data_IF_703485606595
#
_entry.id   IF_703485606595
#
_cell.length_a   1.000
_cell.length_b   1.000
_cell.length_c   1.000
_cell.angle_alpha   90.00
_cell.angle_beta   90.00
_cell.angle_gamma   90.00
#
_symmetry.space_group_name_H-M   'P 1'
#
loop_
_entity.id
_entity.type
_entity.pdbx_description
1 polymer ?
#
# COMPACT_ATOMS: atom_id res chain seq x y z
N UNK A 1 10.35 -38.75 6.47
CA UNK A 1 10.21 -37.72 5.43
C UNK A 1 9.20 -36.46 6.88
N UNK A 2 10.04 -35.62 6.42
CA UNK A 2 9.52 -34.79 7.18
C UNK A 2 8.68 -33.03 6.01
N UNK A 3 7.92 -32.87 6.24
CA UNK A 3 7.05 -32.30 5.56
C UNK A 3 7.07 -30.54 5.54
N UNK A 4 7.10 -29.77 4.32
CA UNK A 4 7.64 -28.52 3.84
C UNK A 4 6.28 -27.42 4.24
N UNK A 5 6.79 -27.08 5.92
CA UNK A 5 5.96 -25.89 6.28
C UNK A 5 5.82 -24.80 5.82
N UNK A 6 4.87 -24.31 4.80
CA UNK A 6 4.10 -23.57 4.14
C UNK A 6 4.66 -21.82 4.86
N UNK A 7 5.38 -20.67 4.26
CA UNK A 7 5.65 -19.53 4.54
C UNK A 7 4.59 -18.39 4.67
N UNK A 8 3.88 -18.00 5.79
CA UNK A 8 2.82 -17.47 5.69
C UNK A 8 2.81 -15.94 4.86
N UNK A 9 1.36 -16.25 3.74
CA UNK A 9 1.35 -15.04 3.13
C UNK A 9 0.86 -13.92 4.60
N UNK A 10 1.42 -12.69 4.63
CA UNK A 10 0.89 -11.95 5.56
C UNK A 10 -0.20 -10.88 4.82
N UNK A 11 -1.18 -11.18 5.18
CA UNK A 11 -2.49 -10.71 4.89
C UNK A 11 -2.33 -9.63 5.03
N UNK A 12 -2.61 -8.38 3.67
CA UNK A 12 -2.68 -7.13 4.25
C UNK A 12 -3.99 -6.60 4.09
N UNK A 13 -4.69 -7.42 4.05
CA UNK A 13 -6.52 -7.23 3.63
C UNK A 13 -6.85 -6.72 4.76
N UNK A 14 -6.28 -6.91 6.56
CA UNK A 14 -7.40 -6.90 7.60
C UNK A 14 -8.02 -5.46 8.25
N UNK A 15 -6.99 -4.40 7.66
CA UNK A 15 -7.39 -3.09 7.72
C UNK A 15 -8.41 -2.18 7.01
N UNK A 16 -8.86 -3.07 5.96
CA UNK A 16 -9.97 -3.08 4.96
C UNK A 16 -11.48 -3.13 5.53
N UNK A 17 -11.68 -4.32 6.57
CA UNK A 17 -12.77 -4.48 6.89
C UNK A 17 -13.64 -3.66 7.96
N UNK A 18 -13.08 -3.08 8.67
CA UNK A 18 -13.56 -2.13 9.56
C UNK A 18 -14.52 -0.46 8.76
N UNK A 19 -14.27 -0.48 8.04
CA UNK A 19 -14.81 0.37 6.85
C UNK A 19 -16.02 -0.08 6.16
N UNK A 20 -17.09 1.05 6.45
CA UNK A 20 -18.64 0.58 5.54
C UNK A 20 -18.14 0.98 4.37
N UNK A 21 -18.64 0.04 3.41
CA UNK A 21 -18.46 -0.37 1.66
C UNK A 21 -18.97 1.54 1.29
N UNK A 22 -18.20 1.59 0.31
CA UNK A 22 -18.47 2.76 -0.55
C UNK A 22 -20.17 2.31 -1.13
N UNK A 23 -20.40 1.36 -1.52
CA UNK A 23 -21.70 1.08 -1.56
C UNK A 23 -22.75 1.27 -0.50
N UNK A 24 -22.48 1.31 1.01
CA UNK A 24 -23.27 1.39 2.17
C UNK A 24 -23.46 2.90 2.34
N UNK A 25 -21.86 3.56 2.03
CA UNK A 25 -22.35 4.96 1.79
C UNK A 25 -23.09 5.90 0.84
N UNK A 26 -23.86 5.36 -0.17
CA UNK A 26 -24.09 5.31 -0.62
C UNK A 26 -23.39 6.29 -2.04
N UNK A 27 -22.20 6.21 -2.54
CA UNK A 27 -21.63 6.39 -3.25
C UNK A 27 -21.58 6.56 -4.69
N UNK A 28 -21.32 7.26 -5.57
CA UNK A 28 -21.54 6.67 -7.18
C UNK A 28 -20.30 6.26 -7.62
N UNK A 29 -20.31 4.66 -7.82
CA UNK A 29 -18.78 4.05 -7.90
C UNK A 29 -18.76 3.66 -9.62
N UNK A 30 -17.20 3.62 -9.70
CA UNK A 30 -16.28 3.83 -11.01
C UNK A 30 -15.71 2.82 -11.27
N UNK A 31 -15.45 1.90 -12.54
CA UNK A 31 -13.88 1.30 -12.11
C UNK A 31 -12.65 2.17 -12.44
N UNK A 32 -11.47 1.63 -12.07
CA UNK A 32 -10.67 2.20 -11.68
C UNK A 32 -10.71 3.44 -13.53
N UNK A 33 -10.69 2.96 -14.70
CA UNK A 33 -10.50 3.58 -16.20
C UNK A 33 -11.67 4.80 -16.25
N UNK A 34 -13.12 4.73 -15.84
CA UNK A 34 -14.04 4.91 -15.66
C UNK A 34 -13.80 6.22 -14.64
N UNK A 35 -13.28 6.01 -13.47
CA UNK A 35 -12.93 6.93 -12.42
C UNK A 35 -11.59 7.80 -12.93
N UNK A 36 -10.70 7.33 -13.30
CA UNK A 36 -9.98 8.53 -14.36
C UNK A 36 -10.50 9.63 -14.98
N UNK A 37 -11.45 8.79 -15.97
CA UNK A 37 -11.78 10.45 -16.79
C UNK A 37 -12.71 11.07 -15.97
N UNK A 38 -13.55 10.86 -14.78
CA UNK A 38 -14.56 11.31 -14.12
C UNK A 38 -13.81 12.74 -13.58
N UNK A 39 -12.60 12.33 -12.66
CA UNK A 39 -11.88 13.02 -12.06
C UNK A 39 -10.99 14.16 -12.72
N UNK A 40 -11.12 14.34 -13.90
CA UNK A 40 -10.31 14.97 -14.77
C UNK A 40 -8.79 15.38 -13.88
N UNK A 41 -8.23 14.65 -13.62
CA UNK A 41 -6.96 14.85 -12.97
C UNK A 41 -5.65 14.42 -14.41
N UNK A 42 -4.83 15.67 -14.19
CA UNK A 42 -4.60 15.31 -16.05
C UNK A 42 -3.01 14.26 -15.97
N UNK A 43 -2.83 13.90 -16.63
CA UNK A 43 -1.61 12.82 -17.05
C UNK A 43 -0.01 13.69 -16.81
N UNK A 44 0.48 13.26 -16.15
CA UNK A 44 2.08 13.84 -16.27
C UNK A 44 2.87 13.79 -17.43
N UNK A 45 2.38 12.83 -18.22
CA UNK A 45 3.96 13.52 -19.65
C UNK A 45 2.47 12.65 -21.06
N UNK A 46 2.47 14.29 -21.52
CA UNK A 46 1.10 14.47 -22.09
C UNK A 46 -0.25 13.73 -22.60
N UNK A 47 -0.53 12.92 -21.04
CA UNK A 47 -1.83 12.03 -21.42
C UNK A 47 -2.47 13.39 -20.77
N UNK A 48 -4.03 13.13 -21.73
CA UNK A 48 -4.81 14.01 -21.40
C UNK A 48 -5.41 13.80 -19.23
N UNK A 49 -5.42 12.57 -18.80
CA UNK A 49 -5.90 12.00 -18.17
C UNK A 49 -5.27 10.77 -16.86
N UNK A 50 -5.18 10.97 -16.33
CA UNK A 50 -4.40 9.69 -15.22
C UNK A 50 -4.94 8.61 -15.82
N UNK A 51 -4.17 7.89 -15.72
CA UNK A 51 -4.03 6.02 -16.41
C UNK A 51 -5.09 5.51 -15.58
N UNK A 52 -5.97 4.53 -15.88
CA UNK A 52 -7.08 3.74 -15.04
C UNK A 52 -5.68 2.45 -14.28
N UNK A 53 -4.57 2.25 -14.74
CA UNK A 53 -3.75 1.49 -14.29
C UNK A 53 -3.12 2.44 -13.08
N UNK A 54 -2.68 3.10 -12.57
CA UNK A 54 -2.36 3.82 -11.61
C UNK A 54 -3.16 4.15 -10.96
N UNK A 55 -4.77 3.93 -10.95
CA UNK A 55 -5.67 3.97 -9.98
C UNK A 55 -5.61 2.55 -9.37
N UNK A 56 -6.18 2.10 -10.55
CA UNK A 56 -5.45 -0.07 -9.95
C UNK A 56 -4.32 0.20 -9.26
N UNK A 57 -3.23 0.33 -9.53
CA UNK A 57 -2.13 0.64 -8.38
C UNK A 57 -2.28 1.04 -7.15
N UNK A 58 -3.31 2.24 -6.87
CA UNK A 58 -2.93 2.68 -5.76
C UNK A 58 -4.63 2.09 -4.83
N UNK A 59 -5.45 1.45 -5.52
CA UNK A 59 -6.26 0.51 -4.58
C UNK A 59 -5.07 -0.85 -4.04
N UNK A 60 -4.88 -1.47 -5.47
CA UNK A 60 -3.88 -2.96 -4.30
C UNK A 60 -2.43 -2.84 -3.43
N UNK A 61 -1.71 -1.68 -3.81
CA UNK A 61 -0.52 -1.44 -3.81
C UNK A 61 -0.45 -0.16 -2.89
N UNK A 62 -1.36 1.02 -3.05
CA UNK A 62 -0.83 2.07 -2.17
C UNK A 62 -0.28 3.05 -3.04
N UNK A 63 0.14 3.98 -2.20
CA UNK A 63 1.02 5.33 -2.83
C UNK A 63 1.95 5.32 -1.14
N UNK A 64 3.27 4.83 -1.07
CA UNK A 64 4.24 5.48 0.41
C UNK A 64 4.44 7.06 0.38
N UNK A 65 4.01 7.24 1.05
CA UNK A 65 4.02 8.69 1.19
C UNK A 65 5.83 9.10 2.41
N UNK A 66 6.05 10.55 2.14
CA UNK A 66 7.32 10.91 2.58
C UNK A 66 7.60 10.47 3.92
N UNK A 67 6.60 10.60 5.08
CA UNK A 67 6.34 9.98 6.11
C UNK A 67 6.74 8.67 6.02
N UNK A 68 6.63 7.61 5.09
CA UNK A 68 6.56 6.43 5.24
C UNK A 68 5.19 5.65 5.38
N UNK A 69 4.72 6.67 6.03
CA UNK A 69 3.28 6.20 5.20
C UNK A 69 2.23 5.27 4.19
N UNK A 70 1.73 3.95 4.40
CA UNK A 70 1.27 3.68 2.63
C UNK A 70 -0.27 3.92 2.80
N UNK A 71 -0.59 4.84 1.86
CA UNK A 71 -1.89 5.29 1.71
C UNK A 71 -2.31 4.81 0.27
N UNK A 72 -3.53 3.91 0.73
CA UNK A 72 -4.32 3.56 -0.16
C UNK A 72 -5.62 3.89 -0.44
N UNK A 73 -6.27 3.78 -2.17
CA UNK A 73 -6.71 4.11 -2.45
C UNK A 73 -8.48 3.31 -2.11
N UNK A 74 -9.85 3.73 -1.45
CA UNK A 74 -10.34 3.16 -0.82
C UNK A 74 -11.14 2.47 -2.34
N UNK A 75 -11.88 1.52 -2.33
CA UNK A 75 -12.25 0.95 -3.42
C UNK A 75 -13.01 -0.55 -2.76
N UNK A 76 -14.29 -0.80 -3.14
CA UNK A 76 -14.98 -2.12 -3.48
C UNK A 76 -14.81 -3.10 -3.88
N UNK A 77 -14.98 -4.29 -3.76
CA UNK A 77 -14.33 -5.43 -4.75
C UNK A 77 -15.63 -6.51 -4.74
N UNK A 78 -16.26 -5.78 -6.07
CA UNK A 78 -17.71 -6.53 -6.83
C UNK A 78 -17.87 -7.83 -7.78
N UNK A 79 -17.46 -8.92 -7.44
CA UNK A 79 -17.06 -9.48 -7.94
C UNK A 79 -15.71 -10.04 -8.72
N UNK A 80 -15.22 -10.00 -9.79
CA UNK A 80 -14.41 -9.63 -10.44
C UNK A 80 -13.41 -8.09 -10.41
N UNK A 81 -14.06 -7.35 -9.91
CA UNK A 81 -14.06 -6.05 -10.25
C UNK A 81 -13.69 -5.37 -9.34
N UNK A 82 -12.39 -4.34 -9.15
CA UNK A 82 -12.55 -3.13 -8.28
C UNK A 82 -13.60 -2.15 -8.30
N UNK A 83 -13.90 -1.22 -7.79
CA UNK A 83 -14.66 -0.21 -8.00
C UNK A 83 -14.68 1.09 -6.72
N UNK A 84 -14.07 1.76 -7.09
CA UNK A 84 -13.90 3.32 -6.12
C UNK A 84 -15.03 4.32 -6.20
N UNK A 85 -14.49 5.76 -5.32
CA UNK A 85 -15.86 6.70 -6.02
C UNK A 85 -15.19 8.15 -6.11
N UNK A 86 -15.62 8.91 -6.05
CA UNK A 86 -15.38 10.40 -6.33
C UNK A 86 -14.17 10.75 -5.00
N UNK A 87 -15.62 10.28 -4.25
CA UNK A 87 -15.41 11.05 -3.02
C UNK A 87 -14.13 9.96 -1.79
N UNK A 88 -13.69 8.89 -2.37
CA UNK A 88 -12.33 7.79 -2.08
C UNK A 88 -11.75 8.68 -2.83
N UNK A 89 -11.86 8.84 -3.91
CA UNK A 89 -10.38 9.92 -4.67
C UNK A 89 -9.82 10.84 -3.75
N UNK A 90 -10.98 11.94 -3.60
CA UNK A 90 -10.69 13.19 -2.94
C UNK A 90 -9.74 12.65 -1.26
N UNK A 91 -10.91 11.81 -0.56
CA UNK A 91 -9.61 11.67 0.92
C UNK A 91 -8.45 10.77 0.63
N UNK A 92 -8.45 10.21 -0.39
CA UNK A 92 -7.03 9.69 -0.98
C UNK A 92 -5.76 11.14 -0.96
N UNK A 93 -6.50 11.61 -2.04
CA UNK A 93 -5.69 12.87 -2.29
C UNK A 93 -5.40 13.49 -1.02
N UNK A 94 -6.54 13.79 -0.29
CA UNK A 94 -6.64 14.48 0.96
C UNK A 94 -5.53 14.24 2.04
N UNK A 95 -5.37 12.72 2.16
CA UNK A 95 -4.20 12.33 3.23
C UNK A 95 -3.32 12.22 2.06
N UNK A 96 -2.70 12.05 1.20
CA UNK A 96 -1.13 12.40 0.12
C UNK A 96 -1.06 13.92 0.67
N UNK A 97 -1.41 14.88 0.39
CA UNK A 97 -1.42 16.17 0.25
C UNK A 97 -0.75 16.48 1.63
N UNK A 98 -1.60 15.94 2.56
CA UNK A 98 -1.34 16.14 4.15
C UNK A 98 -0.20 15.68 4.24
N UNK A 99 -0.11 13.87 4.06
CA UNK A 99 1.43 13.72 4.16
C UNK A 99 2.92 14.38 3.63
N UNK A 100 2.65 15.05 2.58
CA UNK A 100 3.55 15.73 1.48
C UNK A 100 3.58 17.14 2.25
N UNK A 101 3.26 17.75 3.41
CA UNK A 101 3.14 19.09 3.63
C UNK A 101 4.29 18.79 4.71
N UNK A 102 4.94 19.92 5.09
CA UNK A 102 5.73 19.78 5.96
C UNK A 102 4.76 19.76 7.68
N UNK A 103 4.70 18.72 8.43
CA UNK A 103 4.22 18.80 9.93
C UNK A 103 5.70 18.71 10.54
N UNK A 104 5.47 19.78 11.49
CA UNK A 104 6.46 20.24 12.85
C UNK A 104 7.33 18.29 13.66
N UNK A 105 6.61 17.30 13.13
CA UNK A 105 7.13 15.95 13.67
C UNK A 105 8.25 15.77 12.83
N UNK A 106 8.66 14.72 13.90
CA UNK A 106 10.17 14.16 13.44
C UNK A 106 9.90 13.23 12.45
N UNK A 107 10.62 13.13 11.55
CA UNK A 107 10.60 11.96 10.26
C UNK A 107 10.83 10.91 10.59
N UNK A 108 9.61 9.95 10.30
CA UNK A 108 9.73 8.75 10.13
C UNK A 108 10.63 7.91 10.00
N UNK A 109 11.52 7.03 10.37
CA UNK A 109 12.83 6.32 10.23
C UNK A 109 12.30 5.62 8.55
N UNK A 110 13.05 5.79 7.60
CA UNK A 110 13.26 5.30 6.09
C UNK A 110 12.79 3.67 6.30
N UNK A 111 11.31 3.01 5.73
CA UNK A 111 11.11 1.77 5.61
C UNK A 111 12.19 1.11 5.38
N UNK A 112 13.28 0.05 5.46
CA UNK A 112 14.55 -0.79 5.25
C UNK A 112 14.07 -1.10 3.71
N UNK A 113 14.99 -0.96 2.86
CA UNK A 113 14.75 -1.67 1.24
C UNK A 113 14.87 -3.31 1.40
N UNK A 114 14.02 -3.88 0.71
CA UNK A 114 14.27 -5.24 0.43
C UNK A 114 16.08 -5.66 0.60
N UNK A 115 16.91 -5.34 0.11
CA UNK A 115 18.17 -5.31 -0.17
C UNK A 115 18.79 -4.98 1.12
N UNK A 116 18.42 -4.28 2.08
CA UNK A 116 18.90 -3.60 3.39
C UNK A 116 17.85 -5.23 4.65
N UNK A 117 17.27 -4.86 4.37
CA UNK A 117 15.97 -6.34 5.03
C UNK A 117 16.76 -8.06 4.97
N UNK A 118 17.16 -7.64 3.73
CA UNK A 118 18.17 -9.47 3.44
C UNK A 118 19.73 -8.97 4.09
N UNK A 119 20.08 -7.96 4.19
CA UNK A 119 21.91 -7.77 4.84
C UNK A 119 21.49 -8.05 6.28
N UNK A 120 20.49 -7.12 6.49
CA UNK A 120 19.67 -7.19 8.09
C UNK A 120 19.87 -8.48 8.48
N UNK A 121 18.81 -9.37 7.72
CA UNK A 121 18.77 -10.96 8.29
C UNK A 121 20.17 -11.43 7.81
N UNK A 122 20.68 -11.68 7.19
CA UNK A 122 22.48 -12.40 6.89
C UNK A 122 23.04 -12.19 8.33
N UNK A 123 22.95 -10.55 8.40
CA UNK A 123 23.77 -10.07 10.00
C UNK A 123 23.92 -10.98 11.05
N UNK A 124 22.45 -10.68 11.35
CA UNK A 124 21.34 -11.61 12.53
C UNK A 124 21.47 -13.04 12.53
N UNK A 125 21.72 -13.90 11.48
CA UNK A 125 21.87 -15.71 11.34
C UNK A 125 23.11 -15.67 11.57
N UNK A 126 24.64 -15.20 11.15
CA UNK A 126 25.61 -14.96 11.55
C UNK A 126 26.12 -14.65 13.30
N UNK A 127 25.43 -13.53 13.56
CA UNK A 127 25.36 -13.16 15.16
C UNK A 127 24.94 -14.74 16.17
N UNK A 128 23.24 -15.06 15.82
CA UNK A 128 22.84 -15.84 16.28
C UNK A 128 23.57 -17.71 16.29
N UNK A 129 23.93 -17.49 15.05
CA UNK A 129 25.45 -19.17 14.47
C UNK A 129 26.66 -18.66 15.75
N UNK A 130 27.39 -17.52 15.82
CA UNK A 130 28.80 -17.11 16.61
C UNK A 130 28.30 -17.46 18.43
N UNK A 131 26.91 -17.27 18.58
CA UNK A 131 26.18 -17.21 19.98
C UNK A 131 26.04 -18.81 20.21
N UNK A 132 25.18 -19.60 19.36
CA UNK A 132 24.83 -20.44 19.31
C UNK A 132 25.50 -21.94 19.24
N UNK A 133 26.19 -21.80 18.30
CA UNK A 133 27.61 -22.88 17.78
C UNK A 133 28.89 -22.62 18.65
N UNK A 134 29.15 -21.75 19.78
CA UNK A 134 30.25 -21.83 20.27
C UNK A 134 30.39 -23.42 21.49
N UNK A 135 28.69 -23.47 21.77
CA UNK A 135 28.79 -24.22 23.04
C UNK A 135 28.44 -25.70 22.47
N UNK A 136 29.34 -25.77 21.54
CA UNK A 136 29.05 -27.50 20.56
C UNK A 136 30.54 -28.42 20.80
N UNK A 137 31.97 -27.64 20.89
CA UNK A 137 32.69 -28.61 21.21
C UNK A 137 33.45 -28.27 22.35
#
# INVERSE_FOLDING_TARGET
MPAFVSATTVDHDERQQDAPTLLERGEKLYSPAALAKVIRVPGQREGTHLNGSTLFRHITKGVRAANGELIRLEADRVGSRWLSSREAFARFTAKLTAAALPTDSPPSPPTPTPRQRSRAAAAASREADAIFGAAGE
#
